data_IF_659580020148
#
_entry.id   IF_659580020148
#
_cell.length_a   1.000
_cell.length_b   1.000
_cell.length_c   1.000
_cell.angle_alpha   90.00
_cell.angle_beta   90.00
_cell.angle_gamma   90.00
#
_symmetry.space_group_name_H-M   'P 1'
#
loop_
_entity.id
_entity.type
_entity.pdbx_description
1 polymer ?
#
# COMPACT_ATOMS: atom_id res chain seq x y z
N UNK A 1 0.63 20.08 19.47
CA UNK A 1 1.76 18.88 18.73
C UNK A 1 1.83 17.52 19.90
N UNK A 2 1.54 17.43 21.41
CA UNK A 2 1.66 16.01 22.09
C UNK A 2 0.56 15.47 21.82
N UNK A 3 -0.51 15.14 21.58
CA UNK A 3 -1.83 14.56 21.28
C UNK A 3 -1.34 13.75 20.04
N UNK A 4 -0.73 14.90 18.97
CA UNK A 4 -0.63 14.37 17.12
C UNK A 4 0.90 13.28 17.51
N UNK A 5 1.62 13.24 18.55
CA UNK A 5 2.70 12.47 18.71
C UNK A 5 2.56 11.25 19.18
N UNK A 6 1.36 11.32 20.25
CA UNK A 6 0.76 10.25 20.94
C UNK A 6 -0.12 9.31 19.64
N UNK A 7 -0.96 10.04 19.28
CA UNK A 7 -1.38 9.52 18.03
C UNK A 7 -0.80 8.65 17.16
N UNK A 8 0.40 9.19 16.65
CA UNK A 8 0.91 8.47 15.59
C UNK A 8 2.14 7.18 16.52
N UNK A 9 2.18 7.49 17.85
CA UNK A 9 3.05 5.92 18.64
C UNK A 9 1.74 4.92 19.01
N UNK A 10 0.62 5.32 19.41
CA UNK A 10 -0.44 4.21 19.38
C UNK A 10 -0.79 3.84 17.81
N UNK A 11 -0.70 4.33 16.86
CA UNK A 11 -0.61 3.65 15.42
C UNK A 11 0.45 2.82 15.14
N UNK A 12 1.59 3.23 15.50
CA UNK A 12 2.75 2.35 15.34
C UNK A 12 2.54 1.31 16.23
N UNK A 13 2.42 1.30 17.77
CA UNK A 13 2.44 0.50 18.45
C UNK A 13 1.42 -0.42 18.21
N UNK A 14 0.07 -0.11 17.56
CA UNK A 14 -0.85 -1.44 16.93
C UNK A 14 -0.62 -1.73 15.59
N UNK A 15 0.03 -1.32 15.07
CA UNK A 15 0.55 -2.04 13.54
C UNK A 15 1.18 -2.90 14.05
N UNK A 16 2.48 -2.29 14.84
CA UNK A 16 3.94 -3.21 14.90
C UNK A 16 3.10 -4.64 16.10
N UNK A 17 2.52 -4.18 16.92
CA UNK A 17 1.48 -5.54 17.52
C UNK A 17 0.67 -6.38 16.41
N UNK A 18 0.31 -5.94 15.66
CA UNK A 18 -1.01 -6.76 14.66
C UNK A 18 0.17 -7.63 14.08
N UNK A 19 0.83 -6.75 13.12
CA UNK A 19 2.02 -7.48 12.74
C UNK A 19 3.34 -8.92 13.51
N UNK A 20 3.31 -8.42 14.64
CA UNK A 20 3.71 -9.26 15.49
C UNK A 20 3.08 -10.62 15.89
N UNK A 21 1.45 -10.51 16.10
CA UNK A 21 0.50 -11.62 16.57
C UNK A 21 -0.07 -12.53 15.32
N UNK A 22 -0.72 -11.61 14.15
CA UNK A 22 -1.36 -11.85 13.05
C UNK A 22 -0.09 -12.93 11.89
N UNK A 23 -0.64 -13.79 10.79
CA UNK A 23 -0.27 -13.98 10.10
C UNK A 23 0.20 -13.11 8.73
N UNK A 24 1.07 -13.16 8.44
CA UNK A 24 1.56 -12.03 7.24
C UNK A 24 1.02 -12.12 5.86
N UNK A 25 0.23 -11.35 4.72
CA UNK A 25 -0.41 -11.31 3.46
C UNK A 25 0.37 -12.59 2.66
N UNK A 26 -0.38 -13.32 2.18
CA UNK A 26 0.23 -14.43 1.52
C UNK A 26 0.58 -14.45 0.38
N UNK A 27 0.84 -13.42 -0.51
CA UNK A 27 1.56 -13.54 -1.43
C UNK A 27 3.07 -12.68 -0.83
N UNK A 28 2.86 -12.69 0.41
CA UNK A 28 4.62 -11.67 0.61
C UNK A 28 6.14 -12.89 0.60
N UNK A 29 6.01 -14.15 0.92
CA UNK A 29 6.32 -15.15 1.28
C UNK A 29 6.83 -15.62 -0.25
N UNK A 30 5.57 -16.26 -1.33
CA UNK A 30 5.97 -17.02 -2.52
C UNK A 30 6.12 -16.37 -3.37
N UNK A 31 5.91 -14.20 -3.49
CA UNK A 31 5.73 -13.83 -4.67
C UNK A 31 6.80 -12.38 -4.75
N UNK A 32 6.70 -11.92 -2.89
CA UNK A 32 7.60 -10.81 -3.24
C UNK A 32 8.57 -11.19 -2.91
N UNK A 33 9.37 -11.63 -1.70
CA UNK A 33 9.99 -12.06 -1.19
C UNK A 33 11.37 -12.63 -2.50
N UNK A 34 10.71 -13.46 -3.43
CA UNK A 34 11.70 -14.44 -4.14
C UNK A 34 11.78 -13.12 -5.26
N UNK A 35 10.73 -12.15 -5.91
CA UNK A 35 10.87 -11.23 -6.82
C UNK A 35 12.03 -10.08 -6.18
N UNK A 36 12.01 -9.89 -5.04
CA UNK A 36 12.96 -8.95 -4.71
C UNK A 36 14.52 -10.00 -4.70
N UNK A 37 14.18 -10.82 -4.25
CA UNK A 37 16.15 -11.74 -3.87
C UNK A 37 16.30 -11.97 -5.56
N UNK A 38 15.49 -11.97 -6.29
CA UNK A 38 16.09 -12.44 -7.85
C UNK A 38 15.93 -11.55 -8.39
N UNK A 39 15.92 -10.04 -9.11
CA UNK A 39 15.64 -9.17 -9.56
C UNK A 39 16.69 -9.10 -10.69
N UNK A 40 17.96 -9.41 -10.46
CA UNK A 40 18.47 -10.00 -11.67
C UNK A 40 18.13 -10.45 -13.12
N UNK A 41 17.53 -11.35 -12.87
CA UNK A 41 16.54 -13.03 -13.48
C UNK A 41 15.30 -12.16 -14.01
N UNK A 42 14.77 -11.28 -13.20
CA UNK A 42 13.38 -10.27 -13.92
C UNK A 42 13.94 -10.26 -14.42
N UNK A 43 15.16 -8.70 -14.44
CA UNK A 43 15.60 -8.07 -15.31
C UNK A 43 15.87 -8.78 -16.95
N UNK A 44 16.62 -9.98 -16.52
CA UNK A 44 17.47 -10.37 -17.78
C UNK A 44 16.89 -11.53 -18.57
N UNK A 45 15.77 -12.29 -18.19
CA UNK A 45 15.34 -13.38 -18.56
C UNK A 45 13.73 -13.93 -18.57
N UNK A 46 12.32 -14.22 -18.76
CA UNK A 46 11.37 -15.11 -18.88
C UNK A 46 11.20 -15.39 -17.89
N UNK A 47 11.32 -15.27 -16.56
CA UNK A 47 10.73 -15.79 -15.52
C UNK A 47 9.24 -15.46 -14.95
N UNK A 48 8.22 -16.09 -15.27
CA UNK A 48 6.80 -15.78 -14.51
C UNK A 48 7.01 -15.94 -13.43
N UNK A 49 7.24 -14.58 -12.85
CA UNK A 49 7.45 -14.97 -11.65
C UNK A 49 6.10 -15.47 -11.25
N UNK A 50 5.82 -16.04 -10.15
CA UNK A 50 4.52 -17.04 -10.09
C UNK A 50 4.44 -15.62 -8.62
N UNK A 51 3.46 -15.33 -9.47
CA UNK A 51 3.81 -14.10 -7.97
C UNK A 51 3.03 -12.66 -8.87
N UNK A 52 1.77 -12.66 -8.78
CA UNK A 52 1.05 -11.60 -9.26
C UNK A 52 1.44 -10.08 -8.88
N UNK A 53 2.14 -9.53 -9.27
CA UNK A 53 2.39 -8.07 -9.28
C UNK A 53 4.06 -8.08 -9.61
N UNK A 54 3.61 -7.48 -11.47
CA UNK A 54 4.66 -7.08 -12.09
C UNK A 54 4.90 -5.10 -11.31
N UNK A 55 6.28 -4.96 -10.55
CA UNK A 55 5.97 -3.42 -10.05
C UNK A 55 7.75 -3.58 -11.09
N UNK A 56 7.23 -1.89 -11.60
CA UNK A 56 7.98 -1.48 -12.05
C UNK A 56 9.77 -1.09 -11.21
N UNK A 57 10.90 -0.41 -12.36
CA UNK A 57 12.15 -0.52 -11.13
C UNK A 57 12.19 0.28 -10.43
N UNK A 58 11.20 1.79 -9.86
CA UNK A 58 11.06 2.55 -9.30
C UNK A 58 10.84 1.66 -8.03
N UNK A 59 9.63 1.31 -7.83
CA UNK A 59 9.17 0.12 -6.73
C UNK A 59 10.18 -0.81 -6.62
N UNK A 60 11.35 -1.22 -6.81
CA UNK A 60 12.29 -2.00 -6.56
C UNK A 60 13.19 -1.06 -6.24
N UNK A 61 13.33 0.17 -6.36
CA UNK A 61 14.37 0.58 -5.67
C UNK A 61 14.31 0.94 -4.64
N UNK A 62 12.98 1.45 -4.17
CA UNK A 62 12.07 1.34 -2.78
C UNK A 62 12.60 0.49 -1.95
N UNK A 63 12.10 -0.68 -2.47
CA UNK A 63 11.93 -1.73 -1.81
C UNK A 63 13.03 -2.67 -1.80
N UNK A 64 14.12 -2.97 -2.66
CA UNK A 64 14.73 -4.07 -2.42
C UNK A 64 16.10 -3.47 -1.32
N UNK A 65 16.00 -2.29 -1.37
CA UNK A 65 17.52 -2.29 0.20
C UNK A 65 16.58 -2.71 1.25
N UNK A 66 15.00 -2.50 1.59
CA UNK A 66 14.34 -2.57 2.73
C UNK A 66 14.56 -4.38 3.26
N UNK A 67 14.02 -4.72 2.12
CA UNK A 67 14.34 -6.70 1.89
C UNK A 67 15.31 -7.00 2.07
N UNK A 68 16.67 -6.36 1.39
CA UNK A 68 18.04 -6.96 1.87
C UNK A 68 18.34 -6.82 3.48
N UNK A 69 17.80 -5.43 4.01
CA UNK A 69 17.99 -5.22 5.64
C UNK A 69 17.45 -5.92 6.31
N UNK A 70 15.81 -6.85 5.90
CA UNK A 70 15.24 -7.43 6.40
C UNK A 70 15.76 -9.07 6.30
N UNK A 71 16.89 -8.97 5.85
CA UNK A 71 16.77 -10.50 4.96
C UNK A 71 16.91 -11.14 3.85
N UNK A 72 15.69 -10.72 3.75
CA UNK A 72 14.58 -11.60 2.73
C UNK A 72 13.20 -11.97 3.82
N UNK A 73 13.34 -11.87 5.01
CA UNK A 73 12.18 -12.01 6.03
C UNK A 73 10.87 -11.07 5.86
N UNK A 74 9.94 -11.76 4.85
CA UNK A 74 8.71 -10.91 4.71
C UNK A 74 8.15 -10.19 5.96
N UNK A 75 8.14 -10.71 7.42
CA UNK A 75 7.34 -10.23 8.52
C UNK A 75 8.68 -8.99 8.75
N UNK A 76 10.08 -9.27 9.30
CA UNK A 76 10.50 -8.16 9.32
C UNK A 76 11.00 -7.20 7.91
N UNK A 77 10.20 -7.30 6.79
CA UNK A 77 10.56 -6.51 6.05
C UNK A 77 9.06 -5.82 6.59
N UNK A 78 7.92 -6.08 6.59
CA UNK A 78 6.74 -5.47 6.78
C UNK A 78 6.65 -4.26 8.09
N UNK A 79 7.89 -4.75 8.67
CA UNK A 79 7.83 -3.70 10.31
C UNK A 79 8.89 -3.03 9.60
N UNK A 80 9.71 -2.87 8.77
CA UNK A 80 10.51 -1.79 8.46
C UNK A 80 10.15 -0.79 8.02
N UNK A 81 9.12 -1.30 6.61
CA UNK A 81 7.80 -0.85 6.17
C UNK A 81 7.34 0.14 6.95
N UNK A 82 6.76 -0.51 8.05
CA UNK A 82 5.96 0.44 9.37
C UNK A 82 6.55 1.38 9.67
N UNK A 83 8.06 1.14 10.06
CA UNK A 83 9.19 1.80 11.25
C UNK A 83 9.17 3.33 9.99
N UNK A 84 9.63 3.00 8.50
CA UNK A 84 9.63 4.13 7.68
C UNK A 84 8.40 4.92 7.22
N UNK A 85 7.53 4.28 7.20
CA UNK A 85 6.07 4.80 6.98
C UNK A 85 5.96 6.06 8.44
N UNK A 86 6.61 5.65 9.36
CA UNK A 86 5.67 6.75 10.56
C UNK A 86 6.40 8.00 10.46
N UNK A 87 7.38 8.58 9.66
CA UNK A 87 7.92 9.49 9.19
C UNK A 87 7.13 10.30 8.13
N UNK A 88 6.43 9.80 7.17
CA UNK A 88 4.83 9.92 6.28
C UNK A 88 3.82 10.38 7.17
N UNK A 89 3.73 9.12 7.83
CA UNK A 89 2.58 9.41 9.15
C UNK A 89 2.33 10.90 9.75
N UNK A 90 3.91 11.36 10.34
CA UNK A 90 4.24 12.63 10.77
C UNK A 90 3.87 13.75 9.65
N UNK A 91 4.64 13.20 8.15
CA UNK A 91 4.83 14.40 7.18
C UNK A 91 2.97 14.83 7.08
N UNK A 92 2.38 13.56 7.16
CA UNK A 92 0.55 13.69 6.62
C UNK A 92 -0.23 14.80 7.29
N UNK A 93 0.60 14.73 8.59
CA UNK A 93 -0.18 16.06 9.70
C UNK A 93 -0.45 17.50 8.71
N UNK A 94 0.40 17.80 8.18
CA UNK A 94 0.78 19.13 7.38
C UNK A 94 -0.67 19.06 6.07
N UNK A 95 -1.46 18.54 5.78
CA UNK A 95 -2.87 17.77 5.40
C UNK A 95 -4.13 17.92 6.28
N UNK A 96 -4.06 18.58 7.41
CA UNK A 96 -4.71 18.78 8.46
C UNK A 96 -5.03 17.24 9.20
N UNK A 97 -5.79 16.96 10.23
CA UNK A 97 -6.15 16.20 11.00
C UNK A 97 -6.99 15.00 10.33
N UNK A 98 -8.02 15.87 9.20
CA UNK A 98 -8.80 14.78 8.35
C UNK A 98 -7.99 13.98 6.90
N UNK A 99 -7.00 14.95 6.59
CA UNK A 99 -6.03 14.61 5.54
C UNK A 99 -5.04 13.39 6.25
N UNK A 100 -4.27 13.60 7.82
CA UNK A 100 -4.16 12.74 8.66
C UNK A 100 -4.64 11.51 9.07
N UNK A 101 -5.74 11.67 9.23
CA UNK A 101 -6.50 10.23 9.80
C UNK A 101 -6.77 9.64 8.09
N UNK A 102 -7.17 10.16 7.09
CA UNK A 102 -6.91 9.58 5.69
C UNK A 102 -5.96 8.69 5.39
N UNK A 103 -5.13 9.33 5.71
CA UNK A 103 -3.76 8.38 5.49
C UNK A 103 -3.70 7.40 6.69
N UNK A 104 -3.87 7.78 7.41
CA UNK A 104 -3.40 6.91 8.80
C UNK A 104 -4.28 5.29 8.59
N UNK A 105 -5.73 5.53 8.35
CA UNK A 105 -6.37 4.40 7.60
C UNK A 105 -5.92 4.13 6.29
N UNK A 106 -5.28 4.75 5.83
CA UNK A 106 -5.02 3.96 4.14
C UNK A 106 -3.86 3.40 4.25
N UNK A 107 -2.73 3.90 5.09
CA UNK A 107 -1.74 3.51 5.24
C UNK A 107 -1.75 2.19 6.26
N UNK A 108 -2.44 2.13 7.27
CA UNK A 108 -2.53 1.25 8.23
C UNK A 108 -2.96 -0.08 6.95
N UNK A 109 -4.22 0.31 6.41
CA UNK A 109 -4.39 -0.71 5.73
C UNK A 109 -3.45 -1.49 4.80
N UNK A 110 -3.31 -0.45 3.65
CA UNK A 110 -2.41 -0.98 2.64
C UNK A 110 -1.22 -1.63 3.85
N UNK A 111 -0.68 -1.46 4.32
CA UNK A 111 0.52 -2.18 5.09
C UNK A 111 0.12 -3.38 5.57
N UNK A 112 -1.01 -3.73 6.16
CA UNK A 112 -1.48 -4.88 6.92
C UNK A 112 -2.30 -6.25 5.90
N UNK A 113 -2.21 -5.61 4.55
CA UNK A 113 -3.46 -6.34 3.69
C UNK A 113 -2.42 -6.36 2.31
N UNK A 114 -1.54 -5.29 2.14
CA UNK A 114 -0.85 -5.26 0.66
C UNK A 114 0.55 -4.71 1.03
N UNK A 115 1.16 -4.67 1.37
CA UNK A 115 2.60 -4.28 1.88
C UNK A 115 3.24 -3.29 0.97
N UNK A 116 3.20 -4.26 -0.33
CA UNK A 116 3.91 -3.99 -1.33
C UNK A 116 3.22 -2.48 -1.97
N UNK A 117 2.03 -1.97 -1.68
CA UNK A 117 1.88 -0.67 -1.80
C UNK A 117 2.04 0.29 -0.81
N UNK A 118 3.00 -0.30 0.37
CA UNK A 118 3.49 0.92 1.31
C UNK A 118 4.36 1.96 1.09
N UNK A 119 5.49 1.63 -0.53
CA UNK A 119 6.42 2.33 -1.24
C UNK A 119 5.47 3.53 -2.00
N UNK A 120 4.34 2.91 -2.52
CA UNK A 120 3.49 3.51 -3.22
C UNK A 120 2.98 4.79 -2.44
N UNK A 121 2.40 4.21 -1.47
CA UNK A 121 1.41 5.65 -0.45
C UNK A 121 2.71 6.58 -0.33
N UNK A 122 4.28 6.23 -0.10
CA UNK A 122 5.32 7.01 0.59
C UNK A 122 5.47 8.12 -0.63
N UNK A 123 5.36 7.79 -2.32
CA UNK A 123 5.46 8.87 -3.02
C UNK A 123 4.55 9.90 -3.15
N UNK A 124 3.24 8.99 -3.00
CA UNK A 124 1.72 9.65 -3.12
C UNK A 124 2.16 11.01 -1.69
N UNK A 125 2.50 10.84 -0.49
CA UNK A 125 2.41 11.78 0.75
C UNK A 125 4.20 12.47 0.29
N UNK A 126 4.54 11.93 -0.42
CA UNK A 126 5.65 12.95 -0.71
C UNK A 126 5.69 14.24 -1.63
N UNK A 127 3.93 13.86 -2.16
CA UNK A 127 3.70 14.99 -2.90
C UNK A 127 3.81 16.49 -2.40
N UNK A 128 3.22 16.03 -1.39
CA UNK A 128 2.96 17.31 -0.48
C UNK A 128 4.89 18.42 0.14
N UNK A 129 6.14 17.58 -0.39
CA UNK A 129 7.31 18.16 -0.70
C UNK A 129 7.28 18.44 -1.82
N UNK A 130 7.43 17.94 -3.01
CA UNK A 130 6.93 17.92 -4.47
C UNK A 130 6.62 17.33 -5.44
N UNK A 131 5.21 18.08 -5.95
CA UNK A 131 4.56 17.26 -6.85
C UNK A 131 4.84 16.49 -8.00
N UNK A 132 6.20 17.03 -8.25
CA UNK A 132 6.42 15.53 -8.94
C UNK A 132 6.68 14.17 -8.34
N UNK A 133 6.34 13.93 -7.05
CA UNK A 133 5.96 12.68 -6.88
C UNK A 133 4.41 11.88 -6.95
N UNK A 134 3.35 12.80 -7.47
CA UNK A 134 2.05 12.89 -7.39
C UNK A 134 1.90 12.22 -9.09
N UNK A 135 3.23 12.28 -9.76
CA UNK A 135 3.51 11.32 -11.63
C UNK A 135 4.62 10.43 -11.08
N UNK A 136 5.57 10.44 -10.26
CA UNK A 136 5.99 9.41 -10.27
C UNK A 136 5.62 8.09 -9.39
N UNK A 137 4.55 9.02 -8.54
CA UNK A 137 3.70 7.39 -7.92
C UNK A 137 3.04 6.35 -8.99
N UNK A 138 2.21 7.10 -9.90
CA UNK A 138 1.94 5.92 -11.13
C UNK A 138 2.56 5.02 -11.76
N UNK A 139 3.75 6.15 -12.02
CA UNK A 139 4.59 5.59 -12.88
C UNK A 139 5.66 3.82 -11.71
N UNK A 140 5.80 4.21 -10.55
CA UNK A 140 6.55 3.25 -10.11
C UNK A 140 5.55 1.49 -9.29
N UNK A 141 4.30 2.19 -9.66
CA UNK A 141 3.15 1.15 -9.44
C UNK A 141 2.98 0.35 -11.16
N UNK A 142 3.26 0.79 -12.08
CA UNK A 142 3.37 0.63 -13.45
C UNK A 142 4.30 -0.35 -13.58
N UNK A 143 4.53 -1.21 -14.49
CA UNK A 143 6.15 -1.85 -14.77
C UNK A 143 6.64 -1.40 -15.40
N UNK A 144 6.84 -0.38 -15.72
CA UNK A 144 7.95 0.56 -16.41
C UNK A 144 9.53 0.03 -16.11
N UNK A 145 10.12 0.25 -17.36
CA UNK A 145 11.71 -0.34 -16.82
C UNK A 145 11.65 -2.10 -16.72
N UNK A 146 10.44 -2.78 -16.93
CA UNK A 146 10.37 -4.33 -17.26
C UNK A 146 10.19 -4.51 -18.75
N UNK A 147 10.53 -6.09 -18.97
CA UNK A 147 10.15 -6.25 -20.85
C UNK A 147 8.76 -6.41 -20.46
N UNK A 148 8.60 -6.42 -21.89
CA UNK A 148 7.09 -5.93 -22.18
C UNK A 148 6.00 -6.78 -21.83
N UNK A 149 6.64 -8.32 -21.93
CA UNK A 149 5.43 -9.17 -20.91
C UNK A 149 4.72 -8.84 -19.74
N UNK A 150 5.60 -7.95 -18.85
CA UNK A 150 5.50 -8.07 -17.46
C UNK A 150 4.04 -7.05 -17.60
N UNK A 151 3.83 -6.08 -18.92
CA UNK A 151 2.65 -5.35 -19.09
C UNK A 151 1.51 -6.23 -19.06
N UNK A 152 1.32 -7.26 -19.45
CA UNK A 152 0.14 -8.32 -20.10
C UNK A 152 -0.25 -9.16 -18.77
N UNK A 153 0.85 -9.09 -17.96
CA UNK A 153 0.44 -9.68 -16.54
C UNK A 153 0.03 -8.87 -15.23
N UNK A 154 0.49 -7.33 -15.46
CA UNK A 154 -0.20 -6.66 -14.68
C UNK A 154 -1.32 -6.10 -15.11
N UNK A 155 -1.48 -6.25 -16.31
CA UNK A 155 -3.42 -6.04 -16.55
C UNK A 155 -4.17 -7.11 -16.24
N UNK A 156 -4.05 -8.30 -16.45
CA UNK A 156 -4.53 -9.35 -15.69
C UNK A 156 -4.65 -9.37 -14.28
N UNK A 157 -3.53 -8.34 -13.94
CA UNK A 157 -3.67 -8.98 -12.23
C UNK A 157 -4.39 -7.48 -11.82
N UNK A 158 -4.36 -6.05 -12.73
CA UNK A 158 -5.33 -5.23 -12.08
C UNK A 158 -7.22 -5.87 -11.80
N UNK A 159 -7.35 -6.72 -12.12
CA UNK A 159 -8.74 -7.43 -12.21
C UNK A 159 -8.89 -8.40 -11.20
N UNK A 160 -7.66 -9.33 -11.14
CA UNK A 160 -7.59 -10.01 -10.35
C UNK A 160 -8.09 -9.83 -8.49
N UNK A 161 -8.94 -11.07 -8.06
CA UNK A 161 -9.55 -10.67 -6.61
C UNK A 161 -9.21 -9.33 -6.06
N UNK A 162 -10.31 -9.02 -5.88
CA UNK A 162 -9.89 -7.56 -4.75
C UNK A 162 -8.79 -6.76 -4.74
N UNK A 163 -7.93 -6.82 -5.81
CA UNK A 163 -6.89 -5.68 -6.24
C UNK A 163 -7.42 -4.48 -6.29
N UNK A 164 -8.76 -4.15 -6.95
CA UNK A 164 -9.40 -2.69 -6.90
C UNK A 164 -9.56 -2.14 -5.80
N UNK A 165 -9.64 -2.92 -4.43
CA UNK A 165 -9.76 -1.81 -3.14
C UNK A 165 -8.22 -1.59 -3.04
N UNK A 166 -7.81 -2.47 -3.48
CA UNK A 166 -5.79 -1.54 -3.17
C UNK A 166 -5.44 -0.63 -4.27
N UNK A 167 -6.07 -0.55 -5.11
CA UNK A 167 -5.86 0.27 -6.32
C UNK A 167 -6.51 1.65 -5.72
N UNK A 168 -7.98 1.30 -6.12
CA UNK A 168 -8.81 2.58 -5.50
C UNK A 168 -8.06 3.26 -3.92
N UNK A 169 -7.96 2.26 -3.10
CA UNK A 169 -7.37 3.07 -2.30
C UNK A 169 -6.25 4.50 -2.26
N UNK A 170 -5.07 3.39 -3.03
CA UNK A 170 -3.82 4.67 -3.80
C UNK A 170 -4.46 5.28 -4.65
N UNK A 171 -5.47 5.45 -5.54
CA UNK A 171 -6.29 6.58 -6.38
C UNK A 171 -6.74 8.02 -5.39
N UNK A 172 -7.73 7.12 -4.17
CA UNK A 172 -8.03 7.67 -3.21
C UNK A 172 -7.19 8.90 -2.41
N UNK A 173 -6.26 8.29 -2.17
CA UNK A 173 -4.75 8.95 -1.43
C UNK A 173 -4.25 9.56 -2.46
N UNK A 174 -4.00 9.77 -3.34
CA UNK A 174 -3.27 10.39 -4.42
C UNK A 174 -4.48 11.37 -4.69
N UNK A 175 -5.43 11.67 -4.89
CA UNK A 175 -6.28 12.45 -5.11
C UNK A 175 -6.93 13.42 -3.90
N UNK A 176 -6.77 12.46 -2.47
CA UNK A 176 -6.69 13.53 -1.34
C UNK A 176 -5.13 14.45 -1.74
N UNK A 177 -3.85 14.20 -1.95
CA UNK A 177 -2.68 15.00 -1.66
C UNK A 177 -3.01 15.99 -2.98
N UNK A 178 -3.47 15.44 -4.07
CA UNK A 178 -3.33 16.16 -5.07
C UNK A 178 -4.66 17.16 -4.88
N UNK A 179 -5.26 17.67 -3.97
CA UNK A 179 -6.75 18.50 -4.06
C UNK A 179 -5.75 19.26 -2.79
N UNK A 180 -5.12 18.27 -1.86
CA UNK A 180 -4.72 19.43 -0.78
C UNK A 180 -3.67 20.26 -1.43
N UNK A 181 -2.84 20.26 -2.23
CA UNK A 181 -1.67 20.52 -3.51
C UNK A 181 -2.47 21.78 -4.42
N UNK A 182 -3.40 21.35 -5.21
CA UNK A 182 -4.11 21.97 -6.12
C UNK A 182 -5.54 22.81 -6.38
N UNK A 183 -6.30 22.26 -4.81
CA UNK A 183 -7.70 22.51 -4.94
C UNK A 183 -7.95 22.72 -3.44
N UNK A 184 -7.20 22.84 -2.36
CA UNK A 184 -7.62 22.97 -0.69
C UNK A 184 -9.34 22.80 -0.53
N UNK A 185 -9.63 23.68 -1.66
CA UNK A 185 -11.17 24.17 -0.92
C UNK A 185 -12.08 23.04 -1.38
N UNK A 186 -12.11 22.27 -2.08
CA UNK A 186 -13.09 20.54 -2.11
C UNK A 186 -12.20 19.21 -1.24
N UNK A 187 -11.21 19.69 -0.76
CA UNK A 187 -10.21 18.33 -0.19
C UNK A 187 -11.04 17.56 0.50
N UNK A 188 -11.66 18.74 1.91
CA UNK A 188 -12.36 18.08 3.11
C UNK A 188 -13.66 17.05 2.64
N UNK A 189 -14.07 17.73 1.84
CA UNK A 189 -15.57 17.45 1.06
C UNK A 189 -15.23 16.50 0.51
N UNK A 190 -14.07 16.13 -0.32
CA UNK A 190 -13.89 15.05 -1.34
C UNK A 190 -13.40 13.45 -0.10
N UNK A 191 -12.79 13.80 0.97
CA UNK A 191 -12.24 12.85 2.05
C UNK A 191 -13.37 12.49 2.10
N UNK A 192 -14.78 13.22 2.78
CA UNK A 192 -15.22 12.72 3.74
C UNK A 192 -16.36 11.81 2.41
N UNK A 193 -16.63 12.22 1.43
CA UNK A 193 -17.42 11.68 0.22
C UNK A 193 -16.85 10.34 0.06
N UNK A 194 -15.52 10.38 -0.02
CA UNK A 194 -14.51 9.04 -0.73
C UNK A 194 -14.51 8.19 0.35
N UNK A 195 -14.49 8.37 1.61
CA UNK A 195 -14.29 7.28 3.27
C UNK A 195 -15.85 7.12 3.25
N UNK A 196 -16.80 7.68 2.61
CA UNK A 196 -18.57 7.34 3.07
C UNK A 196 -18.78 6.15 1.70
N UNK A 197 -18.23 6.25 0.57
CA UNK A 197 -18.18 5.09 -0.52
C UNK A 197 -17.24 4.14 0.27
N UNK A 198 -15.94 4.20 0.66
CA UNK A 198 -15.29 3.07 1.29
C UNK A 198 -15.83 2.05 2.26
N UNK A 199 -16.72 3.52 3.26
CA UNK A 199 -17.25 2.57 4.27
C UNK A 199 -18.14 1.61 4.10
N UNK A 200 -19.55 2.03 2.66
CA UNK A 200 -20.25 0.96 2.37
C UNK A 200 -19.53 0.02 1.41
N UNK A 201 -18.58 0.48 0.92
CA UNK A 201 -17.73 -1.01 -0.17
C UNK A 201 -17.46 -1.91 0.94
N UNK A 202 -16.21 -2.03 2.16
CA UNK A 202 -15.65 -2.29 2.97
C UNK A 202 -16.25 -3.25 3.70
N UNK A 203 -17.85 -2.27 4.37
CA UNK A 203 -19.04 -3.14 5.22
C UNK A 203 -19.42 -4.56 4.42
N UNK A 204 -20.07 -4.05 2.78
CA UNK A 204 -20.63 -4.79 2.11
C UNK A 204 -19.52 -6.03 2.01
N UNK A 205 -18.35 -5.72 1.63
CA UNK A 205 -17.08 -7.10 1.43
C UNK A 205 -17.38 -7.89 2.54
N UNK A 206 -16.82 -7.01 4.05
CA UNK A 206 -17.39 -8.06 5.29
C UNK A 206 -18.19 -8.77 5.05
N UNK A 207 -19.68 -8.35 5.33
CA UNK A 207 -20.55 -9.12 5.56
C UNK A 207 -20.48 -10.41 4.15
N UNK A 208 -20.24 -9.83 3.31
CA UNK A 208 -20.33 -10.95 2.00
C UNK A 208 -19.10 -12.43 2.68
N UNK A 209 -17.88 -11.44 2.92
CA UNK A 209 -17.25 -12.35 3.67
C UNK A 209 -17.90 -13.48 4.50
N UNK A 210 -18.59 -12.65 5.54
CA UNK A 210 -19.04 -13.74 6.73
C UNK A 210 -20.15 -14.37 6.26
N UNK A 211 -21.16 -14.25 4.79
CA UNK A 211 -21.72 -15.24 4.26
C UNK A 211 -21.42 -16.24 3.45
N UNK A 212 -20.02 -16.04 3.04
CA UNK A 212 -19.30 -17.36 2.29
C UNK A 212 -18.91 -18.35 3.31
N UNK A 213 -18.05 -17.97 4.55
CA UNK A 213 -17.85 -18.68 5.58
C UNK A 213 -19.41 -19.40 6.31
N UNK A 214 -20.15 -20.35 5.38
CA UNK A 214 -20.77 -21.06 6.62
C UNK A 214 -20.33 -22.13 6.74
N UNK A 215 -20.32 -22.73 8.19
CA UNK A 215 -20.01 -23.57 8.33
C UNK A 215 -19.53 -25.42 7.98
N UNK A 216 -19.08 -25.59 7.38
CA UNK A 216 -18.30 -26.68 7.25
C UNK A 216 -17.68 -27.31 8.68
N UNK A 217 -18.46 -27.32 9.48
CA UNK A 217 -18.04 -27.96 10.68
C UNK A 217 -19.56 -28.86 10.76
N UNK A 218 -20.03 -29.71 11.49
CA UNK A 218 -20.94 -30.87 11.65
C UNK A 218 -21.48 -31.22 10.27
N UNK A 219 -21.12 -32.42 9.75
CA UNK A 219 -22.10 -33.86 9.48
C UNK A 219 -20.97 -34.78 9.26
#
# INVERSE_FOLDING_TARGET
MTFEILAIVAIIAARTLWVGVHPIPHDIEPAIMPGLKNIRRVLHRQTIVSGRAPYGIIWYAINLPIARAAKFNGRYWILYLGLIDSILLWLSLTMGWLGFLAYAFIGTFQLLRAPWNTGINWLIVLGLVSPWFLVIAPIAKLPVGLPLHAFGDTGRAFFFRHNFVYYGLLGTLWLIVFFNLFLPAIRDASILIQGFGWGLLLGYLFIRRGRNTSPTFLS
#
